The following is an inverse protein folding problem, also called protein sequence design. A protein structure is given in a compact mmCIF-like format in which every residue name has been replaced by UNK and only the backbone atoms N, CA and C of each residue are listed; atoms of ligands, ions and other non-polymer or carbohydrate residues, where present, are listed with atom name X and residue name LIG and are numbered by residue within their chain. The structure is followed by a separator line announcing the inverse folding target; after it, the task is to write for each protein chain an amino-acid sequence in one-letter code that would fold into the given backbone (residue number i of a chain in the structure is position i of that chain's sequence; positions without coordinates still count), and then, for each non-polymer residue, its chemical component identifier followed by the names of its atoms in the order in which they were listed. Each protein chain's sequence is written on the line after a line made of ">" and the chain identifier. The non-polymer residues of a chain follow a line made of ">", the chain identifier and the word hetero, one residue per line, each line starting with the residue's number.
data_IF_120861644290
#
_entry.id   IF_120861644290
#
_cell.length_a   1.000
_cell.length_b   1.000
_cell.length_c   1.000
_cell.angle_alpha   90.00
_cell.angle_beta   90.00
_cell.angle_gamma   90.00
#
_symmetry.space_group_name_H-M   'P 1'
#
loop_
_entity.id
_entity.type
_entity.pdbx_description
1 polymer ?
#
# COMPACT_ATOMS: atom_id res chain seq x y z
N UNK A 1 -22.93 -26.17 -24.28
CA UNK A 1 -22.46 -25.82 -22.84
C UNK A 1 -21.15 -26.05 -22.31
N UNK A 2 -20.41 -27.11 -22.51
CA UNK A 2 -19.30 -27.72 -22.12
C UNK A 2 -18.29 -26.55 -22.74
N UNK A 3 -18.31 -26.43 -24.12
CA UNK A 3 -17.39 -25.54 -24.89
C UNK A 3 -17.45 -24.06 -24.61
N UNK A 4 -18.22 -23.70 -24.06
CA UNK A 4 -18.69 -22.06 -23.26
C UNK A 4 -18.14 -22.26 -22.22
N UNK A 5 -18.04 -23.21 -21.42
CA UNK A 5 -17.69 -23.25 -19.77
C UNK A 5 -15.92 -23.27 -19.93
N UNK A 6 -15.51 -24.24 -21.18
CA UNK A 6 -14.31 -24.16 -20.87
C UNK A 6 -13.48 -22.91 -21.44
N UNK A 7 -13.96 -22.16 -22.37
CA UNK A 7 -13.61 -20.91 -22.97
C UNK A 7 -13.77 -20.11 -21.97
N UNK A 8 -14.67 -19.90 -21.24
CA UNK A 8 -14.45 -18.98 -19.95
C UNK A 8 -13.68 -18.93 -19.12
N UNK A 9 -13.62 -20.11 -18.78
CA UNK A 9 -12.55 -20.79 -18.04
C UNK A 9 -10.73 -20.26 -18.78
N UNK A 10 -10.89 -20.38 -19.85
CA UNK A 10 -9.36 -19.99 -20.56
C UNK A 10 -8.91 -18.32 -20.51
N UNK A 11 -10.17 -17.34 -20.62
CA UNK A 11 -10.24 -16.28 -20.59
C UNK A 11 -9.99 -15.57 -19.01
N UNK A 12 -10.82 -16.80 -18.28
CA UNK A 12 -10.21 -16.00 -17.06
C UNK A 12 -8.91 -16.22 -16.67
N UNK A 13 -8.05 -17.42 -16.72
CA UNK A 13 -7.01 -17.70 -16.77
C UNK A 13 -5.85 -16.74 -17.29
N UNK A 14 -6.61 -16.40 -18.66
CA UNK A 14 -5.13 -14.99 -19.21
C UNK A 14 -5.41 -13.71 -18.34
N UNK A 15 -6.89 -13.37 -17.96
CA UNK A 15 -6.84 -12.02 -17.59
C UNK A 15 -6.04 -12.28 -16.15
N UNK A 16 -5.83 -13.58 -15.45
CA UNK A 16 -5.17 -13.93 -14.31
C UNK A 16 -3.42 -13.18 -14.58
N UNK A 17 -3.01 -14.00 -15.62
CA UNK A 17 -2.05 -14.13 -16.11
C UNK A 17 -1.21 -12.24 -16.60
N UNK A 18 -2.04 -11.72 -16.94
CA UNK A 18 -2.61 -10.51 -17.43
C UNK A 18 -2.01 -9.67 -16.19
N UNK A 19 -2.73 -9.89 -15.14
CA UNK A 19 -2.65 -8.88 -14.20
C UNK A 19 -1.52 -9.29 -13.73
N UNK A 20 -1.20 -10.33 -13.10
CA UNK A 20 0.28 -10.63 -12.54
C UNK A 20 1.32 -10.12 -13.19
N UNK A 21 1.65 -10.40 -14.39
CA UNK A 21 2.42 -9.20 -15.02
C UNK A 21 2.20 -8.03 -15.35
N UNK A 22 0.99 -7.13 -15.20
CA UNK A 22 0.54 -6.10 -14.62
C UNK A 22 1.81 -5.91 -13.51
N UNK A 23 1.12 -6.26 -12.70
CA UNK A 23 1.76 -5.95 -11.06
C UNK A 23 2.99 -6.15 -10.48
N UNK A 24 3.49 -6.98 -11.57
CA UNK A 24 4.76 -7.29 -11.42
C UNK A 24 5.77 -5.94 -12.24
N UNK A 25 5.47 -5.47 -13.69
CA UNK A 25 5.46 -4.59 -13.99
C UNK A 25 5.69 -3.24 -13.29
N UNK A 26 4.47 -3.17 -12.67
CA UNK A 26 4.05 -1.85 -11.56
C UNK A 26 4.95 -1.99 -10.39
N UNK A 27 5.54 -3.13 -9.88
CA UNK A 27 6.36 -3.22 -9.10
C UNK A 27 8.02 -2.81 -9.23
N UNK A 28 8.18 -3.47 -10.28
CA UNK A 28 9.63 -2.94 -11.01
C UNK A 28 9.61 -1.58 -11.01
N UNK A 29 8.95 -0.85 -12.02
CA UNK A 29 8.86 0.63 -12.29
C UNK A 29 8.89 1.65 -10.91
N UNK A 30 8.17 1.33 -10.13
CA UNK A 30 7.54 2.08 -8.91
C UNK A 30 8.33 1.53 -7.65
N UNK A 31 9.12 0.34 -7.31
CA UNK A 31 9.45 -0.05 -6.57
C UNK A 31 11.08 0.86 -5.87
N UNK A 32 11.43 1.71 -6.51
CA UNK A 32 12.38 2.81 -6.15
C UNK A 32 11.77 4.07 -5.08
N UNK A 33 10.81 3.92 -5.28
CA UNK A 33 10.08 5.38 -5.04
C UNK A 33 9.22 5.00 -3.78
N UNK A 34 8.13 3.80 -4.20
CA UNK A 34 7.33 3.50 -3.32
C UNK A 34 7.45 1.76 -2.82
N UNK A 35 6.89 1.59 -1.20
CA UNK A 35 7.02 0.19 -0.34
C UNK A 35 6.24 -0.17 -1.52
N UNK A 36 6.42 -1.84 -1.01
CA UNK A 36 5.23 -3.06 -1.58
C UNK A 36 3.70 -2.57 -1.29
N UNK A 37 3.62 -1.89 0.16
CA UNK A 37 2.33 -1.85 1.11
C UNK A 37 1.87 0.03 -0.14
N UNK A 38 2.71 0.75 -0.51
CA UNK A 38 2.19 1.58 -1.54
C UNK A 38 1.75 1.59 -2.55
N UNK A 39 2.66 0.75 -3.51
CA UNK A 39 2.28 -0.38 -4.71
C UNK A 39 1.02 -0.38 -4.55
N UNK A 40 0.95 -1.63 -3.57
CA UNK A 40 -0.51 -2.09 -3.35
C UNK A 40 -1.67 -1.23 -3.52
N UNK A 41 -1.66 0.20 -2.62
CA UNK A 41 -2.78 0.99 -2.69
C UNK A 41 -3.09 1.81 -4.06
N UNK A 42 -1.91 2.00 -4.55
CA UNK A 42 -2.10 2.30 -6.05
C UNK A 42 -2.65 1.16 -7.06
N UNK A 43 -2.11 -0.07 -7.06
CA UNK A 43 -3.14 -0.95 -7.58
C UNK A 43 -4.28 -0.99 -7.93
N UNK A 44 -4.74 -1.06 -6.25
CA UNK A 44 -6.18 -1.14 -5.83
C UNK A 44 -6.62 -0.20 -5.02
N UNK A 45 -7.20 1.35 -5.92
CA UNK A 45 -7.97 2.49 -5.20
C UNK A 45 -9.02 2.21 -4.50
N UNK A 46 -9.72 0.92 -4.78
CA UNK A 46 -10.79 0.76 -3.76
C UNK A 46 -10.22 0.40 -2.26
N UNK A 47 -9.16 0.14 -2.01
CA UNK A 47 -8.73 -0.76 -1.08
C UNK A 47 -9.14 0.50 0.23
N UNK A 48 -9.80 0.17 1.01
CA UNK A 48 -10.08 1.40 2.18
C UNK A 48 -9.33 0.37 3.63
N UNK A 49 -8.32 -0.13 3.83
CA UNK A 49 -7.42 -0.86 4.68
C UNK A 49 -6.66 -2.11 4.36
N UNK A 50 -4.77 -1.15 4.54
CA UNK A 50 -3.74 -2.46 4.57
C UNK A 50 -3.21 -1.93 5.61
N UNK A 51 -2.69 -3.55 5.58
CA UNK A 51 -1.37 -3.38 6.35
C UNK A 51 -0.24 -3.05 6.78
N UNK A 52 0.05 -1.85 7.20
CA UNK A 52 1.15 -1.41 6.67
C UNK A 52 2.31 -2.23 7.60
N UNK A 53 3.85 -2.09 7.26
CA UNK A 53 5.05 -2.66 6.89
C UNK A 53 5.80 -2.01 8.45
N UNK A 54 6.25 -2.75 8.94
CA UNK A 54 7.14 -1.64 9.75
C UNK A 54 8.32 -0.70 9.63
N UNK A 55 8.67 -0.84 8.75
CA UNK A 55 9.17 0.06 7.63
C UNK A 55 8.33 0.69 7.17
N UNK A 56 7.26 1.04 6.73
CA UNK A 56 6.32 1.75 6.20
C UNK A 56 5.91 2.76 7.28
N UNK A 57 5.69 2.20 8.65
CA UNK A 57 5.21 2.70 9.66
C UNK A 57 6.68 3.77 10.04
N UNK A 58 7.62 3.19 10.19
CA UNK A 58 8.87 3.83 10.35
C UNK A 58 9.49 5.47 9.51
N UNK A 59 9.23 4.83 8.25
CA UNK A 59 9.21 6.16 7.02
C UNK A 59 8.50 7.39 7.38
N UNK A 60 6.92 6.68 7.51
CA UNK A 60 6.12 7.54 7.86
C UNK A 60 6.09 8.24 9.15
N UNK A 61 6.45 7.73 10.44
CA UNK A 61 6.54 8.77 11.83
C UNK A 61 7.98 9.54 11.38
N UNK A 62 8.96 9.37 10.98
CA UNK A 62 10.11 10.17 10.42
C UNK A 62 10.05 11.58 9.41
N UNK A 63 8.91 11.45 8.86
CA UNK A 63 8.18 12.14 7.85
C UNK A 63 7.59 12.56 8.47
N UNK A 64 6.55 12.43 9.18
CA UNK A 64 5.87 13.50 10.44
C UNK A 64 6.84 13.85 11.13
N UNK A 65 7.76 14.12 11.60
CA UNK A 65 8.32 14.49 12.95
C UNK A 65 9.41 15.08 11.93
N UNK A 66 9.81 14.80 10.75
CA UNK A 66 10.27 16.14 10.21
C UNK A 66 9.28 17.09 9.81
N UNK A 67 7.71 17.40 9.34
CA UNK A 67 6.84 18.26 9.34
C UNK A 67 5.60 17.66 9.19
N UNK A 68 4.84 17.79 10.52
CA UNK A 68 3.30 16.95 10.41
C UNK A 68 2.40 17.92 9.82
N UNK A 69 2.76 19.07 8.89
CA UNK A 69 1.90 20.02 8.14
C UNK A 69 2.39 19.31 6.68
N UNK A 70 3.67 18.97 6.17
CA UNK A 70 3.90 18.02 5.14
C UNK A 70 3.72 16.87 5.15
N UNK A 71 3.39 16.24 6.08
CA UNK A 71 2.84 15.04 6.26
C UNK A 71 1.39 14.72 6.08
N UNK A 72 0.64 15.98 6.53
CA UNK A 72 -0.74 16.28 6.25
C UNK A 72 -1.12 16.86 4.79
N UNK A 73 -0.23 17.32 4.07
CA UNK A 73 -0.17 17.72 3.01
C UNK A 73 -0.21 16.77 1.30
N UNK A 74 0.85 15.91 1.83
CA UNK A 74 1.63 14.93 0.91
C UNK A 74 -0.06 13.56 1.14
N UNK A 75 -0.78 13.70 2.26
CA UNK A 75 -1.44 12.45 2.47
C UNK A 75 -2.65 12.97 1.90
N UNK A 76 -3.42 13.96 2.07
CA UNK A 76 -4.66 14.77 2.00
C UNK A 76 -4.68 15.88 0.78
N UNK A 77 -3.64 16.09 0.33
CA UNK A 77 -3.76 17.18 -1.02
C UNK A 77 -3.30 16.01 -2.28
N UNK A 78 -1.69 15.98 -1.67
CA UNK A 78 -1.51 15.04 -2.81
C UNK A 78 -1.89 13.71 -3.09
N UNK A 79 -2.75 13.09 -2.17
CA UNK A 79 -3.31 11.92 -2.11
C UNK A 79 -2.15 10.51 -2.15
N UNK A 80 -0.54 10.97 -1.78
CA UNK A 80 0.27 9.93 -1.38
C UNK A 80 0.31 8.85 -0.36
N UNK A 81 -0.07 7.78 -1.09
CA UNK A 81 -0.11 6.20 -0.22
C UNK A 81 -0.08 6.37 1.03
N UNK A 82 0.08 6.95 2.55
CA UNK A 82 0.31 7.41 3.46
C UNK A 82 -0.14 6.60 4.77
N UNK A 83 0.35 6.30 5.83
CA UNK A 83 -0.79 5.65 6.72
C UNK A 83 -1.90 6.56 7.17
N UNK A 84 -2.26 6.39 8.05
CA UNK A 84 -3.45 7.53 8.71
C UNK A 84 -2.89 7.59 10.00
N UNK A 85 -3.23 9.03 10.43
CA UNK A 85 -2.66 9.91 11.51
C UNK A 85 -2.78 9.06 12.64
N UNK A 86 -4.35 8.80 12.52
CA UNK A 86 -4.81 7.51 13.87
C UNK A 86 -4.07 5.79 13.64
N UNK A 87 -3.69 5.43 13.14
CA UNK A 87 -2.87 4.35 12.79
C UNK A 87 -1.20 4.66 13.35
N UNK A 88 -0.90 6.05 13.14
CA UNK A 88 0.45 6.58 13.02
C UNK A 88 0.62 6.84 15.06
N UNK A 89 -0.33 6.98 15.60
CA UNK A 89 -0.54 7.46 17.29
C UNK A 89 -0.85 5.90 17.86
N UNK A 90 -1.62 5.29 17.07
CA UNK A 90 -1.39 3.68 17.76
C UNK A 90 -0.29 2.76 17.89
N UNK A 91 0.65 3.31 17.05
CA UNK A 91 1.94 2.58 16.79
C UNK A 91 2.66 3.56 17.58
N UNK A 92 2.70 4.59 17.74
CA UNK A 92 3.70 4.92 18.68
C UNK A 92 3.23 4.98 19.82
N UNK A 93 2.42 5.02 20.41
CA UNK A 93 1.85 4.41 21.73
C UNK A 93 2.31 2.85 21.75
N UNK A 94 2.03 2.19 21.50
CA UNK A 94 2.83 0.63 21.25
C UNK A 94 4.33 0.78 21.56
N UNK A 95 5.11 2.03 21.04
CA UNK A 95 6.64 1.81 20.67
C UNK A 95 7.05 2.21 22.03
N UNK A 96 6.33 3.09 22.41
CA UNK A 96 6.26 4.03 24.08
C UNK A 96 5.97 3.10 25.31
N UNK A 97 5.01 2.17 24.95
CA UNK A 97 5.10 1.29 26.14
C UNK A 97 5.72 0.24 26.26
N UNK A 98 6.84 -0.36 25.04
CA UNK A 98 7.87 -1.16 24.96
C UNK A 98 9.26 -0.92 25.22
N UNK A 99 9.15 0.34 25.26
CA UNK A 99 10.45 1.02 26.16
C UNK A 99 10.47 1.15 27.52
N UNK A 100 8.75 1.35 27.89
CA UNK A 100 8.62 1.69 29.36
C UNK A 100 8.62 0.57 30.49
N UNK A 101 8.54 -0.95 29.84
CA UNK A 101 8.83 -2.08 30.49
C UNK A 101 10.14 -2.60 30.43
#
# INVERSE_FOLDING_TARGET
>A
MLQIRRLEAQVAALKKDDKELMEQKMTELLGKMFSPGQIRMILNPSLRKIKWSSEDIARAISLRCVSPKAYRYMKNVLQMPLPGLSTLRRQIERIDLCISS
#
